data_IF_670673246010
#
_entry.id   IF_670673246010
#
_cell.length_a   1.000
_cell.length_b   1.000
_cell.length_c   1.000
_cell.angle_alpha   90.00
_cell.angle_beta   90.00
_cell.angle_gamma   90.00
#
_symmetry.space_group_name_H-M   'P 1'
#
loop_
_entity.id
_entity.type
_entity.pdbx_description
1 polymer ?
#
# COMPACT_ATOMS: atom_id res chain seq x y z
N UNK A 1 41.54 -2.88 -31.21
CA UNK A 1 40.24 -2.18 -30.75
C UNK A 1 39.56 -3.00 -29.93
N UNK A 2 38.96 -2.08 -29.04
CA UNK A 2 38.36 -2.45 -27.75
C UNK A 2 37.26 -1.80 -27.22
N UNK A 3 36.06 -2.65 -26.38
CA UNK A 3 35.05 -2.09 -26.05
C UNK A 3 34.15 -1.63 -27.13
N UNK A 4 32.86 -1.96 -26.44
CA UNK A 4 32.45 -2.41 -25.16
C UNK A 4 30.65 -3.19 -24.87
N UNK A 5 31.15 -3.94 -24.68
CA UNK A 5 29.66 -5.23 -24.18
C UNK A 5 28.60 -4.19 -23.80
N UNK A 6 27.59 -4.85 -24.95
CA UNK A 6 26.83 -3.99 -24.37
C UNK A 6 25.50 -4.62 -23.29
N UNK A 7 25.94 -4.15 -22.04
CA UNK A 7 25.11 -4.47 -20.90
C UNK A 7 23.58 -4.18 -21.54
N UNK A 8 23.27 -4.84 -21.90
CA UNK A 8 21.55 -4.66 -21.55
C UNK A 8 20.93 -5.13 -20.20
N UNK A 9 20.75 -3.33 -19.44
CA UNK A 9 20.51 -3.48 -18.22
C UNK A 9 19.09 -3.60 -18.32
N UNK A 10 18.86 -5.22 -18.35
CA UNK A 10 17.24 -5.64 -18.08
C UNK A 10 16.56 -5.27 -16.68
N UNK A 11 15.78 -4.10 -16.87
CA UNK A 11 15.32 -3.86 -15.25
C UNK A 11 13.96 -4.66 -15.62
N UNK A 12 14.14 -5.93 -15.32
CA UNK A 12 12.76 -6.62 -14.96
C UNK A 12 12.57 -5.63 -13.98
N UNK A 13 11.32 -5.05 -14.09
CA UNK A 13 10.39 -4.21 -13.02
C UNK A 13 9.25 -5.48 -12.45
N UNK A 14 9.63 -6.17 -12.08
CA UNK A 14 8.15 -6.80 -11.35
C UNK A 14 7.47 -5.95 -10.57
N UNK A 15 6.25 -5.10 -11.31
CA UNK A 15 5.38 -4.93 -10.64
C UNK A 15 5.05 -6.05 -10.12
N UNK A 16 4.86 -6.20 -8.85
CA UNK A 16 4.45 -7.15 -7.68
C UNK A 16 2.72 -6.55 -7.59
N UNK A 17 2.11 -6.67 -8.46
CA UNK A 17 0.53 -7.16 -8.63
C UNK A 17 0.45 -7.60 -7.28
N UNK A 18 -0.12 -7.00 -5.94
CA UNK A 18 -0.19 -7.96 -4.63
C UNK A 18 -1.76 -8.38 -4.80
N UNK A 19 -2.54 -8.78 -5.31
CA UNK A 19 -3.58 -9.45 -5.30
C UNK A 19 -4.24 -10.07 -3.95
N UNK A 20 -4.87 -9.29 -3.58
CA UNK A 20 -5.59 -10.08 -2.47
C UNK A 20 -5.73 -11.67 -2.76
N UNK A 21 -5.02 -12.95 -2.49
CA UNK A 21 -5.26 -13.94 -2.12
C UNK A 21 -6.26 -14.64 -1.50
N UNK A 22 -6.76 -15.75 -1.93
CA UNK A 22 -7.75 -16.87 -1.01
C UNK A 22 -7.25 -17.36 -0.18
N UNK A 23 -5.63 -18.10 -0.22
CA UNK A 23 -5.04 -18.89 0.29
C UNK A 23 -3.68 -18.44 1.44
N UNK A 24 -3.85 -17.89 1.98
CA UNK A 24 -2.96 -17.04 3.46
C UNK A 24 -1.75 -18.17 3.24
N UNK A 25 -0.36 -17.42 3.17
CA UNK A 25 1.03 -17.94 3.45
C UNK A 25 0.94 -18.98 4.48
N UNK A 26 1.71 -20.08 4.99
CA UNK A 26 1.62 -20.83 5.53
C UNK A 26 3.11 -20.52 6.72
N UNK A 27 3.88 -19.64 5.92
CA UNK A 27 5.22 -19.52 7.07
C UNK A 27 5.35 -18.09 6.24
N UNK A 28 5.85 -16.96 7.28
CA UNK A 28 6.02 -15.51 7.30
C UNK A 28 5.24 -14.62 7.65
N UNK A 29 5.28 -13.26 7.82
CA UNK A 29 4.37 -12.65 7.92
C UNK A 29 3.57 -12.42 6.97
N UNK A 30 1.67 -12.24 7.11
CA UNK A 30 1.50 -11.47 6.47
C UNK A 30 0.22 -10.31 6.91
N UNK A 31 -0.83 -9.93 5.83
CA UNK A 31 -1.62 -9.24 6.43
C UNK A 31 -2.99 -9.63 5.77
N UNK A 32 -3.96 -10.07 6.81
CA UNK A 32 -5.47 -10.29 6.25
C UNK A 32 -6.30 -9.13 6.72
N UNK A 33 -7.25 -8.79 5.66
CA UNK A 33 -8.50 -7.96 5.36
C UNK A 33 -9.60 -8.68 5.12
N UNK A 34 -10.41 -8.91 5.10
CA UNK A 34 -12.13 -9.56 5.44
C UNK A 34 -11.75 -10.89 4.64
N UNK A 35 -11.13 -11.98 5.26
CA UNK A 35 -10.84 -12.81 4.71
C UNK A 35 -9.48 -13.33 3.61
N UNK A 36 -9.35 -12.35 2.77
CA UNK A 36 -8.82 -12.14 2.07
C UNK A 36 -6.93 -12.11 2.72
N UNK A 37 -6.06 -12.54 2.60
CA UNK A 37 -4.34 -12.45 2.66
C UNK A 37 -3.39 -11.53 1.59
N UNK A 38 -2.98 -10.60 2.16
CA UNK A 38 -2.02 -9.30 1.45
C UNK A 38 -0.45 -9.72 1.86
N UNK A 39 0.22 -9.30 0.81
CA UNK A 39 1.74 -9.44 0.90
C UNK A 39 2.36 -7.92 0.92
N UNK A 40 3.64 -7.92 1.70
CA UNK A 40 4.36 -6.28 1.66
C UNK A 40 3.87 -5.80 0.74
N UNK A 41 3.52 -3.93 1.13
CA UNK A 41 3.57 -2.71 0.46
C UNK A 41 2.34 -3.11 -0.46
N UNK A 42 1.22 -3.84 0.59
CA UNK A 42 -0.24 -4.09 0.33
C UNK A 42 -1.09 -2.35 0.48
N UNK A 43 -1.95 -1.95 -0.40
CA UNK A 43 -2.91 -1.01 -0.15
C UNK A 43 -4.23 -0.70 0.39
N UNK A 44 -4.67 -0.18 1.68
CA UNK A 44 -5.92 -0.19 2.09
C UNK A 44 -6.49 1.55 2.04
N UNK A 45 -7.77 1.91 1.41
CA UNK A 45 -8.20 2.64 1.35
C UNK A 45 -9.00 2.68 2.84
N UNK A 46 -8.80 3.87 3.56
CA UNK A 46 -9.71 4.18 4.72
C UNK A 46 -11.28 3.95 4.95
N UNK A 47 -11.75 4.19 3.94
CA UNK A 47 -13.35 2.98 4.15
C UNK A 47 -13.56 2.49 3.84
N UNK A 48 -12.74 0.93 3.46
CA UNK A 48 -12.77 -0.41 3.66
C UNK A 48 -12.28 -0.71 4.98
N UNK A 49 -11.22 -0.02 5.74
CA UNK A 49 -11.13 -0.23 7.07
C UNK A 49 -11.64 0.57 8.04
N UNK A 50 -12.90 0.89 8.07
CA UNK A 50 -13.68 1.93 8.98
C UNK A 50 -14.04 0.37 9.41
N UNK A 51 -14.32 0.17 10.97
CA UNK A 51 -14.88 -0.83 11.91
C UNK A 51 -14.57 -2.24 11.37
N UNK A 52 -13.48 -2.18 10.51
CA UNK A 52 -12.64 -3.56 9.68
C UNK A 52 -11.79 -3.60 9.82
N UNK A 53 -10.32 -5.03 10.23
CA UNK A 53 -9.57 -4.82 11.00
C UNK A 53 -8.66 -5.19 9.69
N UNK A 54 -7.03 -4.42 9.46
CA UNK A 54 -6.18 -4.70 8.73
C UNK A 54 -5.64 -5.96 10.06
N UNK A 55 -5.54 -7.16 9.69
CA UNK A 55 -4.69 -8.11 10.91
C UNK A 55 -3.40 -7.90 10.36
N UNK A 56 -2.19 -7.58 10.99
CA UNK A 56 -0.61 -8.39 10.49
C UNK A 56 -0.72 -9.27 11.72
N UNK A 57 -0.55 -10.56 10.53
CA UNK A 57 -0.24 -11.80 11.08
C UNK A 57 0.64 -12.57 10.78
N UNK A 58 1.43 -14.01 11.86
CA UNK A 58 2.33 -14.77 11.88
C UNK A 58 1.66 -16.25 12.05
N UNK A 59 2.10 -17.25 11.64
CA UNK A 59 1.53 -18.62 12.01
C UNK A 59 2.60 -19.45 12.96
N UNK A 60 2.48 -18.74 14.12
CA UNK A 60 3.41 -18.86 15.26
C UNK A 60 2.47 -19.38 16.21
N UNK A 61 3.12 -20.23 17.36
CA UNK A 61 2.51 -20.76 18.77
C UNK A 61 2.49 -19.17 19.56
N UNK A 62 3.27 -18.54 19.58
CA UNK A 62 3.14 -17.56 20.45
C UNK A 62 3.99 -16.14 20.00
N UNK A 63 3.36 -15.27 20.54
CA UNK A 63 4.10 -13.55 20.53
C UNK A 63 4.78 -13.10 21.74
N UNK A 64 6.05 -13.01 21.34
CA UNK A 64 7.51 -12.32 22.32
C UNK A 64 6.91 -10.59 22.07
N UNK A 65 6.03 -10.26 21.32
CA UNK A 65 5.61 -9.04 20.85
C UNK A 65 5.06 -8.76 20.04
N UNK A 66 5.23 -7.66 19.33
CA UNK A 66 4.51 -6.70 18.33
C UNK A 66 4.40 -5.95 18.21
N UNK A 67 3.99 -4.86 16.70
CA UNK A 67 4.43 -3.53 16.85
C UNK A 67 3.99 -2.98 15.71
N UNK A 68 3.07 -2.30 15.44
CA UNK A 68 2.89 -1.29 14.35
C UNK A 68 3.56 0.31 14.37
N UNK A 69 3.89 0.50 13.62
CA UNK A 69 4.52 2.07 13.37
C UNK A 69 3.87 2.67 12.75
N UNK A 70 3.38 3.53 12.50
CA UNK A 70 2.86 4.25 11.33
C UNK A 70 3.30 5.85 11.37
N UNK A 71 2.46 6.74 10.21
CA UNK A 71 3.07 7.89 10.02
C UNK A 71 3.16 8.85 11.11
N UNK A 72 2.76 8.52 12.03
CA UNK A 72 2.18 9.36 13.61
C UNK A 72 3.50 8.60 14.74
N UNK A 73 4.00 7.65 14.22
CA UNK A 73 5.28 6.92 14.69
C UNK A 73 4.53 5.72 15.66
N UNK A 74 5.58 5.32 16.98
CA UNK A 74 4.89 3.57 16.93
C UNK A 74 3.35 3.74 17.38
N UNK A 75 2.35 2.71 16.83
CA UNK A 75 1.01 2.65 17.88
C UNK A 75 1.07 1.53 19.35
N UNK A 76 0.09 2.32 20.16
CA UNK A 76 -0.22 1.64 21.14
C UNK A 76 -0.80 0.56 21.21
N UNK A 77 -0.35 -1.03 21.20
CA UNK A 77 -1.15 -1.87 20.98
C UNK A 77 -1.29 -3.19 22.41
N UNK A 78 -2.54 -3.22 22.71
CA UNK A 78 -3.68 -2.44 22.81
C UNK A 78 -3.76 -0.66 22.81
N UNK A 79 -4.48 0.09 22.13
CA UNK A 79 -4.09 1.06 22.59
C UNK A 79 -5.33 2.10 21.15
N UNK A 80 -5.03 3.20 21.68
CA UNK A 80 -5.47 3.83 20.05
C UNK A 80 -4.22 5.32 19.43
N UNK A 81 -4.05 5.86 18.61
CA UNK A 81 -3.67 7.02 18.51
C UNK A 81 -3.80 7.40 16.83
N UNK A 82 -3.56 8.48 16.81
CA UNK A 82 -4.74 9.84 15.43
C UNK A 82 -5.88 8.70 15.10
N UNK A 83 -6.58 8.58 15.77
CA UNK A 83 -8.37 7.93 15.60
C UNK A 83 -8.04 6.72 14.95
N UNK A 84 -6.96 6.10 15.42
CA UNK A 84 -7.21 4.26 15.03
C UNK A 84 -6.72 3.65 15.82
N UNK A 85 -7.33 2.23 15.89
CA UNK A 85 -7.20 1.33 16.96
C UNK A 85 -6.71 0.53 17.09
N UNK A 86 -5.22 0.28 17.76
CA UNK A 86 -4.72 -1.31 17.61
C UNK A 86 -5.47 -2.37 18.48
N UNK A 87 -5.34 -3.36 18.24
CA UNK A 87 -5.49 -4.61 19.33
C UNK A 87 -4.99 -5.35 18.82
N UNK A 88 -4.40 -6.30 19.85
CA UNK A 88 -3.55 -7.69 20.41
C UNK A 88 -4.24 -8.70 20.16
N UNK A 89 -3.90 -9.66 19.54
CA UNK A 89 -4.86 -11.09 19.99
C UNK A 89 -3.91 -11.88 20.00
N UNK A 90 -3.81 -12.61 21.45
CA UNK A 90 -2.90 -13.62 21.95
C UNK A 90 -3.69 -15.03 22.16
N UNK A 91 -3.05 -15.98 22.17
CA UNK A 91 -3.36 -17.32 22.57
C UNK A 91 -3.63 -18.68 21.79
N UNK A 92 -4.66 -18.79 20.78
CA UNK A 92 -4.46 -19.19 19.51
C UNK A 92 -3.83 -18.94 18.14
N UNK A 93 -3.32 -19.65 17.49
CA UNK A 93 -2.62 -19.34 16.69
C UNK A 93 -3.57 -19.07 15.38
N UNK A 94 -3.54 -18.72 14.86
CA UNK A 94 -2.48 -17.63 13.76
C UNK A 94 -2.46 -16.11 15.22
N UNK A 95 -1.88 -16.01 15.88
CA UNK A 95 -1.54 -14.29 16.24
C UNK A 95 -1.52 -13.58 15.11
N UNK A 96 -2.09 -12.10 16.08
CA UNK A 96 -2.05 -11.27 15.31
C UNK A 96 -2.00 -9.63 16.40
N UNK A 97 -1.41 -8.65 15.38
CA UNK A 97 -2.09 -7.52 15.95
C UNK A 97 -2.95 -7.03 14.88
N UNK A 98 -3.74 -6.15 15.04
CA UNK A 98 -5.08 -5.79 14.17
C UNK A 98 -4.55 -3.99 14.56
N UNK A 99 -4.81 -3.33 13.40
CA UNK A 99 -5.12 -1.77 12.84
C UNK A 99 -6.68 -1.57 12.72
N UNK A 100 -7.48 -0.99 13.37
CA UNK A 100 -9.00 -0.44 12.49
C UNK A 100 -8.99 1.30 12.77
N UNK A 101 -9.98 1.70 11.91
CA UNK A 101 -10.88 3.13 12.16
C UNK A 101 -12.13 2.55 13.05
N UNK A 102 -12.28 2.84 14.10
CA UNK A 102 -13.63 2.54 14.75
C UNK A 102 -14.43 3.68 14.51
N UNK A 103 -16.18 3.21 14.29
CA UNK A 103 -17.05 3.62 13.50
C UNK A 103 -18.11 5.04 14.67
N UNK A 104 -17.51 5.09 15.38
CA UNK A 104 -18.24 5.66 16.21
C UNK A 104 -17.82 7.16 15.50
N UNK A 105 -18.74 7.81 15.30
CA UNK A 105 -18.87 9.57 15.38
C UNK A 105 -18.25 9.48 12.99
N UNK A 106 -18.40 8.75 12.71
CA UNK A 106 -18.29 8.54 10.94
C UNK A 106 -17.00 9.06 10.43
N UNK A 107 -16.00 8.41 11.67
CA UNK A 107 -14.40 9.60 11.49
C UNK A 107 -13.42 8.48 10.19
N UNK A 108 -13.28 9.12 8.92
CA UNK A 108 -12.60 8.90 7.94
C UNK A 108 -10.89 9.27 9.08
N UNK A 109 -9.97 8.29 8.68
CA UNK A 109 -8.19 8.32 8.50
C UNK A 109 -7.92 10.07 8.94
N UNK A 110 -7.34 10.20 9.88
CA UNK A 110 -7.05 11.55 10.35
C UNK A 110 -5.55 12.48 9.35
N UNK A 111 -5.41 12.90 8.85
CA UNK A 111 -3.97 13.27 8.04
C UNK A 111 -2.93 12.61 8.60
N UNK A 112 -2.41 13.40 9.95
CA UNK A 112 -1.49 12.60 10.73
C UNK A 112 -1.58 11.11 10.71
N UNK A 113 -2.42 10.09 10.37
CA UNK A 113 -2.58 8.72 9.86
C UNK A 113 -1.99 8.25 8.58
N UNK A 114 -2.33 9.04 8.03
CA UNK A 114 -2.19 8.93 6.30
C UNK A 114 -0.46 8.58 5.94
N UNK A 115 -0.64 7.50 5.39
CA UNK A 115 0.37 6.66 4.51
C UNK A 115 0.76 5.40 5.05
N UNK A 116 1.84 4.96 5.15
CA UNK A 116 2.70 4.02 5.47
C UNK A 116 3.03 3.38 7.00
N UNK A 117 2.25 2.21 7.09
CA UNK A 117 2.64 1.47 8.24
C UNK A 117 3.23 0.42 8.04
N UNK A 118 4.47 -0.18 9.49
CA UNK A 118 5.23 -1.07 9.10
C UNK A 118 4.73 -2.00 10.19
N UNK A 119 4.13 -3.27 10.16
CA UNK A 119 4.12 -4.14 11.31
C UNK A 119 5.36 -5.02 11.75
N UNK A 120 5.37 -5.49 12.83
CA UNK A 120 6.71 -6.52 13.00
C UNK A 120 6.23 -6.70 14.03
N UNK A 121 6.48 -8.84 13.57
CA UNK A 121 6.05 -9.75 14.19
C UNK A 121 7.30 -11.01 14.13
N UNK A 122 7.35 -11.63 15.09
CA UNK A 122 6.35 -12.01 16.50
C UNK A 122 7.34 -10.91 17.46
N UNK A 123 8.25 -10.51 17.42
CA UNK A 123 8.32 -9.30 18.39
C UNK A 123 8.27 -7.84 17.92
N UNK A 124 9.18 -7.19 18.28
CA UNK A 124 9.32 -5.19 18.13
C UNK A 124 9.83 -4.85 16.54
N UNK A 125 9.82 -3.59 16.25
CA UNK A 125 10.31 -3.60 15.04
C UNK A 125 11.89 -3.14 15.29
N UNK A 126 12.41 -3.35 16.76
CA UNK A 126 13.90 -3.03 16.78
C UNK A 126 14.40 -4.26 16.76
N UNK A 127 13.64 -5.35 17.01
CA UNK A 127 14.69 -6.79 16.63
C UNK A 127 14.71 -7.14 15.57
N UNK A 128 16.10 -7.11 15.19
CA UNK A 128 16.68 -7.25 13.56
C UNK A 128 16.35 -8.77 13.46
N UNK A 129 15.73 -9.06 13.95
CA UNK A 129 15.04 -11.06 13.67
C UNK A 129 13.77 -10.69 13.31
N UNK A 130 12.72 -9.69 13.40
CA UNK A 130 12.00 -9.75 13.23
C UNK A 130 11.15 -9.88 12.26
N UNK A 131 10.33 -10.10 11.98
CA UNK A 131 9.82 -10.12 10.45
C UNK A 131 9.00 -8.79 10.20
N UNK A 132 8.90 -8.51 9.05
CA UNK A 132 8.68 -6.98 8.87
C UNK A 132 7.45 -7.22 7.33
N UNK A 133 6.39 -6.41 7.71
CA UNK A 133 5.58 -6.21 6.16
C UNK A 133 4.85 -5.02 6.86
N UNK A 134 4.76 -4.17 5.49
CA UNK A 134 4.40 -2.73 5.29
C UNK A 134 3.20 -2.68 4.40
N UNK A 135 2.16 -1.66 4.77
CA UNK A 135 1.21 -1.56 4.09
C UNK A 135 0.59 0.20 3.89
N UNK A 136 0.28 0.75 2.99
CA UNK A 136 -0.17 2.18 3.01
C UNK A 136 -1.82 1.96 3.32
N UNK A 137 -2.35 2.94 4.24
CA UNK A 137 -3.50 2.89 4.81
C UNK A 137 -3.41 4.51 4.61
N UNK A 138 -4.74 4.79 3.56
CA UNK A 138 -4.38 6.36 2.70
C UNK A 138 -6.13 7.10 2.89
N UNK A 139 -6.08 7.99 3.11
CA UNK A 139 -7.47 9.22 2.71
C UNK A 139 -7.72 8.92 0.94
N UNK A 140 -9.13 8.86 0.61
CA UNK A 140 -9.43 9.40 -0.52
C UNK A 140 -8.68 8.26 -1.26
N UNK A 141 -7.64 8.32 -2.18
CA UNK A 141 -7.14 7.99 -3.78
C UNK A 141 -5.55 8.02 -3.40
N UNK A 142 -5.10 6.54 -4.10
CA UNK A 142 -3.33 6.62 -4.16
C UNK A 142 -2.98 6.15 -5.76
N UNK A 143 -1.63 6.40 -6.37
CA UNK A 143 -1.25 5.99 -6.97
C UNK A 143 -0.75 4.66 -6.68
N UNK A 144 -1.02 3.31 -7.36
CA UNK A 144 -1.30 2.30 -7.11
C UNK A 144 0.10 2.11 -8.16
N UNK A 145 0.07 2.49 -9.12
CA UNK A 145 1.61 1.95 -9.95
C UNK A 145 1.25 2.91 -11.17
N UNK A 146 3.20 3.82 -11.40
CA UNK A 146 2.45 4.50 -12.50
C UNK A 146 3.88 4.08 -13.37
N UNK A 147 4.03 4.15 -14.85
CA UNK A 147 5.25 3.53 -15.64
C UNK A 147 5.07 4.20 -16.77
N UNK A 148 5.70 4.15 -17.50
CA UNK A 148 5.76 4.61 -19.14
C UNK A 148 6.51 3.32 -20.04
N UNK A 149 5.80 3.28 -20.64
CA UNK A 149 5.87 2.39 -21.71
C UNK A 149 6.09 2.89 -22.98
N UNK A 150 5.98 1.87 -24.06
CA UNK A 150 6.37 2.68 -25.80
C UNK A 150 7.37 3.33 -25.84
N UNK A 151 8.24 3.26 -24.85
CA UNK A 151 9.95 4.40 -25.05
C UNK A 151 10.53 4.01 -26.33
N UNK A 152 10.95 5.16 -27.42
CA UNK A 152 11.91 4.80 -28.40
C UNK A 152 12.81 4.40 -27.95
N UNK A 153 13.79 3.66 -28.58
CA UNK A 153 14.95 3.14 -28.54
C UNK A 153 16.26 4.14 -28.72
N UNK A 154 15.93 5.02 -29.71
CA UNK A 154 16.37 6.37 -30.52
C UNK A 154 16.02 7.46 -29.91
N UNK A 155 16.05 8.01 -28.37
CA UNK A 155 15.85 9.35 -27.99
C UNK A 155 16.13 10.81 -28.69
N UNK A 156 16.48 10.69 -29.92
CA UNK A 156 17.42 11.24 -30.94
C UNK A 156 16.49 11.91 -32.16
N UNK A 157 15.51 10.74 -32.22
CA UNK A 157 14.39 11.50 -33.50
C UNK A 157 13.02 11.87 -32.75
N UNK A 158 13.07 13.05 -33.31
CA UNK A 158 11.73 14.40 -32.58
C UNK A 158 10.68 13.67 -33.69
N UNK A 159 9.11 13.99 -33.64
CA UNK A 159 8.52 14.07 -31.98
C UNK A 159 8.75 12.55 -31.16
N UNK A 160 9.27 12.77 -29.90
CA UNK A 160 8.95 11.45 -29.33
C UNK A 160 7.35 11.52 -28.73
N UNK A 161 7.02 10.07 -28.86
CA UNK A 161 5.49 9.95 -28.23
C UNK A 161 6.00 8.81 -26.93
N UNK A 162 5.53 9.18 -26.13
CA UNK A 162 5.23 7.55 -24.96
C UNK A 162 3.82 7.44 -24.22
N UNK A 163 3.90 6.13 -24.19
CA UNK A 163 2.95 6.11 -23.41
C UNK A 163 2.87 6.27 -21.93
N UNK A 164 2.00 6.48 -21.60
CA UNK A 164 1.68 6.95 -19.79
C UNK A 164 0.93 5.73 -18.95
N UNK A 165 1.28 4.68 -18.03
CA UNK A 165 -0.26 3.90 -17.78
C UNK A 165 0.23 4.43 -15.97
N UNK A 166 -1.28 4.43 -15.43
CA UNK A 166 -1.75 5.20 -14.04
C UNK A 166 -2.58 4.11 -13.42
N UNK A 167 -2.41 3.66 -12.37
CA UNK A 167 -3.45 2.99 -11.52
C UNK A 167 -3.21 3.62 -10.65
N UNK A 168 -4.99 3.99 -10.70
CA UNK A 168 -5.31 4.83 -9.21
C UNK A 168 -6.37 4.03 -8.36
N UNK A 169 -6.21 3.78 -7.25
CA UNK A 169 -7.09 3.07 -6.45
C UNK A 169 -7.62 4.29 -5.05
N UNK A 170 -8.93 3.58 -4.82
CA UNK A 170 -9.62 4.36 -3.52
C UNK A 170 -10.70 5.21 -3.76
N UNK A 171 -10.97 6.13 -3.57
CA UNK A 171 -11.98 7.44 -3.65
C UNK A 171 -12.98 7.32 -4.75
N UNK A 172 -13.96 7.02 -5.13
CA UNK A 172 -14.27 6.58 -6.85
C UNK A 172 -14.51 8.45 -7.39
N UNK A 173 -14.52 9.11 -6.75
CA UNK A 173 -14.17 10.53 -7.07
C UNK A 173 -12.88 11.23 -7.35
N UNK A 174 -12.39 11.72 -8.16
CA UNK A 174 -10.97 12.70 -8.37
C UNK A 174 -10.75 13.19 -9.64
N UNK A 175 -9.54 13.65 -9.42
CA UNK A 175 -8.95 14.67 -10.89
C UNK A 175 -7.95 14.01 -10.79
N UNK A 176 -7.28 13.80 -12.34
CA UNK A 176 -5.58 13.88 -12.78
C UNK A 176 -5.13 15.13 -13.07
N UNK A 177 -4.00 15.44 -12.97
CA UNK A 177 -3.37 16.22 -13.68
C UNK A 177 -1.46 15.16 -13.85
N UNK A 178 -1.36 15.69 -15.36
CA UNK A 178 -0.01 15.31 -15.65
C UNK A 178 1.05 16.76 -15.59
N UNK A 179 1.88 16.94 -14.84
CA UNK A 179 2.95 18.07 -14.65
C UNK A 179 4.32 17.55 -15.00
N UNK A 180 4.50 18.54 -15.91
CA UNK A 180 5.98 18.37 -16.11
C UNK A 180 6.62 19.30 -15.99
N UNK A 181 7.52 19.41 -14.79
CA UNK A 181 7.84 20.86 -14.08
C UNK A 181 7.14 21.79 -14.07
N UNK A 182 6.77 23.07 -14.65
CA UNK A 182 5.32 23.83 -13.94
C UNK A 182 4.51 23.83 -15.01
N UNK A 183 4.58 23.00 -16.16
CA UNK A 183 3.82 22.89 -17.17
C UNK A 183 2.78 22.17 -16.68
N UNK A 184 1.14 21.95 -17.05
CA UNK A 184 0.26 21.00 -17.17
C UNK A 184 0.21 20.63 -18.39
N UNK A 185 0.11 18.98 -18.65
CA UNK A 185 -0.18 18.28 -20.37
C UNK A 185 -1.51 18.18 -19.71
N UNK A 186 -1.86 17.48 -19.06
CA UNK A 186 -3.03 16.80 -19.27
C UNK A 186 -4.05 17.43 -17.87
N UNK A 187 -5.05 17.88 -17.57
CA UNK A 187 -5.81 17.77 -16.73
C UNK A 187 -7.48 17.46 -16.87
N UNK A 188 -7.74 16.43 -16.14
CA UNK A 188 -9.24 15.98 -16.31
C UNK A 188 -9.53 16.49 -14.71
N UNK A 189 -10.74 16.66 -14.88
CA UNK A 189 -11.64 17.02 -13.76
C UNK A 189 -13.04 16.50 -13.64
N UNK A 190 -13.62 16.36 -12.13
CA UNK A 190 -14.74 15.75 -12.17
C UNK A 190 -14.66 13.96 -12.31
N UNK A 191 -13.19 13.23 -12.28
CA UNK A 191 -13.39 11.69 -12.58
C UNK A 191 -14.45 10.96 -11.55
N UNK A 192 -15.11 10.12 -12.41
CA UNK A 192 -16.13 9.21 -11.19
C UNK A 192 -15.94 7.79 -11.73
N UNK A 193 -15.32 6.44 -10.86
CA UNK A 193 -15.22 5.45 -11.12
C UNK A 193 -16.74 4.62 -11.24
N UNK A 194 -17.19 5.30 -10.70
CA UNK A 194 -18.95 5.08 -10.08
C UNK A 194 -20.63 4.83 -11.14
N UNK A 195 -19.44 6.30 -12.46
CA UNK A 195 -20.66 6.38 -13.29
C UNK A 195 -20.07 6.58 -14.77
N UNK A 196 -20.53 6.03 -16.04
CA UNK A 196 -20.31 6.14 -17.57
C UNK A 196 -19.37 7.37 -17.62
N UNK A 197 -19.03 8.07 -16.99
CA UNK A 197 -17.78 9.30 -16.72
C UNK A 197 -16.06 8.65 -16.08
N UNK A 198 -15.69 7.36 -16.38
CA UNK A 198 -14.42 7.87 -15.99
C UNK A 198 -13.66 8.67 -16.68
N UNK A 199 -12.78 9.07 -16.05
CA UNK A 199 -11.87 9.67 -16.85
C UNK A 199 -10.23 9.09 -17.44
N UNK A 200 -10.27 9.10 -18.51
CA UNK A 200 -8.96 8.35 -19.65
C UNK A 200 -7.87 7.58 -18.67
#
# INVERSE_FOLDING_TARGET
MHAASMLVLSIVFLMSVNPAISYCPTSGIYLRHRGRCYYNGSYFWDSRIISRRVDCRINLATLSGGEWIGPAGKMPCPGDKTNIRCSLYQGTAPLRISLYIPNYGGKYLLPSGDGWYKCCLPTNCSDPNTNIIFANIFRYAQIESFYAADLPSDMTVYPQKYKVHCTKIGHVSYSISLDLGSSTFVSYTNCNDGNNSPCP
#
